data_IF_531438939220
#
_entry.id   IF_531438939220
#
_cell.length_a   1.000
_cell.length_b   1.000
_cell.length_c   1.000
_cell.angle_alpha   90.00
_cell.angle_beta   90.00
_cell.angle_gamma   90.00
#
_symmetry.space_group_name_H-M   'P 1'
#
loop_
_entity.id
_entity.type
_entity.pdbx_description
1 polymer ?
#
# COMPACT_ATOMS: atom_id res chain seq x y z
N UNK A 1 10.59 23.71 39.99
CA UNK A 1 10.51 25.13 38.86
C UNK A 1 10.30 24.16 37.46
N UNK A 2 11.05 22.73 37.30
CA UNK A 2 11.06 22.39 36.26
C UNK A 2 10.05 22.08 35.66
N UNK A 3 8.49 21.55 36.63
CA UNK A 3 7.10 20.93 36.34
C UNK A 3 6.70 22.29 35.27
N UNK A 4 6.86 23.25 36.12
CA UNK A 4 6.53 24.31 34.96
C UNK A 4 7.02 25.10 33.46
N UNK A 5 7.86 25.12 33.62
CA UNK A 5 8.61 25.12 32.10
C UNK A 5 8.59 23.80 31.18
N UNK A 6 8.20 22.49 31.91
CA UNK A 6 7.66 21.72 31.02
C UNK A 6 5.92 21.96 30.34
N UNK A 7 5.51 22.94 31.38
CA UNK A 7 3.92 22.70 31.40
C UNK A 7 3.62 23.71 30.25
N UNK A 8 4.48 24.58 30.29
CA UNK A 8 4.53 25.86 29.41
C UNK A 8 4.95 25.50 27.68
N UNK A 9 5.73 24.16 27.66
CA UNK A 9 6.37 23.84 26.61
C UNK A 9 5.26 22.80 25.99
N UNK A 10 4.80 22.04 26.69
CA UNK A 10 3.08 20.94 26.76
C UNK A 10 2.20 21.87 26.36
N UNK A 11 2.17 23.03 26.68
CA UNK A 11 0.87 23.67 25.96
C UNK A 11 1.03 24.43 25.09
N UNK A 12 2.12 24.87 24.72
CA UNK A 12 2.48 25.30 23.30
C UNK A 12 2.34 24.13 22.44
N UNK A 13 2.74 22.95 22.90
CA UNK A 13 2.73 21.90 21.71
C UNK A 13 1.92 21.68 21.10
N UNK A 14 0.40 21.83 22.49
CA UNK A 14 -0.84 21.36 22.54
C UNK A 14 -1.20 22.48 21.40
N UNK A 15 -1.18 24.29 21.60
CA UNK A 15 -1.57 24.91 20.94
C UNK A 15 -1.71 25.11 19.46
N UNK A 16 -0.20 24.31 19.49
CA UNK A 16 0.32 24.25 17.66
C UNK A 16 -0.41 23.32 16.65
N UNK A 17 -0.54 22.14 17.55
CA UNK A 17 -0.96 20.20 17.08
C UNK A 17 -2.58 21.28 16.85
N UNK A 18 -2.98 21.90 17.91
CA UNK A 18 -5.10 22.36 18.01
C UNK A 18 -4.93 23.48 16.30
N UNK A 19 -4.48 24.01 16.34
CA UNK A 19 -4.60 25.49 15.41
C UNK A 19 -3.95 25.46 14.08
N UNK A 20 -2.48 24.79 14.17
CA UNK A 20 -1.79 24.66 12.89
C UNK A 20 -1.06 22.48 13.09
N UNK A 21 -2.44 22.07 12.70
CA UNK A 21 -2.44 20.59 12.93
C UNK A 21 -0.91 20.14 11.27
N UNK A 22 -1.35 21.34 10.03
CA UNK A 22 -0.87 20.57 9.06
C UNK A 22 0.99 21.21 9.63
N UNK A 23 1.33 21.88 9.80
CA UNK A 23 2.52 22.68 10.25
C UNK A 23 3.22 21.79 11.19
N UNK A 24 2.54 22.11 12.10
CA UNK A 24 2.63 20.95 13.44
C UNK A 24 3.42 19.41 12.95
N UNK A 25 2.61 18.80 12.26
CA UNK A 25 3.18 17.33 11.98
C UNK A 25 3.93 17.16 10.93
N UNK A 26 4.36 18.34 9.90
CA UNK A 26 5.65 18.53 8.91
C UNK A 26 6.66 18.90 9.27
N UNK A 27 6.65 19.67 10.46
CA UNK A 27 7.89 20.00 11.40
C UNK A 27 7.99 18.94 12.28
N UNK A 28 7.17 18.06 13.04
CA UNK A 28 7.39 16.92 13.34
C UNK A 28 8.02 15.35 12.92
N UNK A 29 7.40 15.43 11.48
CA UNK A 29 8.34 14.45 10.72
C UNK A 29 9.43 14.38 10.48
N UNK A 30 9.83 16.10 9.69
CA UNK A 30 10.84 16.95 9.59
C UNK A 30 12.26 16.34 10.69
N UNK A 31 11.75 16.30 11.96
CA UNK A 31 12.58 16.17 13.07
C UNK A 31 12.86 14.81 13.10
N UNK A 32 12.01 13.88 12.73
CA UNK A 32 12.15 12.50 12.68
C UNK A 32 11.99 11.61 11.67
N UNK A 33 13.12 12.54 10.57
CA UNK A 33 12.66 11.92 8.92
C UNK A 33 13.34 10.76 9.09
N UNK A 34 14.13 10.18 9.62
CA UNK A 34 14.88 8.88 9.50
C UNK A 34 14.18 7.85 10.13
N UNK A 35 13.25 8.32 10.76
CA UNK A 35 12.87 6.55 11.55
C UNK A 35 11.12 6.94 11.25
N UNK A 36 11.22 5.55 10.19
CA UNK A 36 10.21 5.46 9.80
C UNK A 36 8.88 4.84 10.46
N UNK A 37 9.29 4.44 11.46
CA UNK A 37 7.82 3.71 12.36
C UNK A 37 7.16 5.55 12.64
N UNK A 38 7.86 6.20 13.35
CA UNK A 38 7.31 7.72 13.70
C UNK A 38 6.68 8.39 12.44
N UNK A 39 7.26 7.89 11.40
CA UNK A 39 7.13 8.39 10.14
C UNK A 39 5.68 7.83 9.80
N UNK A 40 5.45 6.61 9.81
CA UNK A 40 4.29 5.78 9.95
C UNK A 40 2.87 6.10 11.14
N UNK A 41 3.35 6.77 12.11
CA UNK A 41 2.60 7.05 13.14
C UNK A 41 1.72 8.24 12.60
N UNK A 42 2.63 9.42 12.16
CA UNK A 42 2.94 10.51 11.61
C UNK A 42 1.70 10.58 10.60
N UNK A 43 1.78 10.07 9.68
CA UNK A 43 0.67 9.40 8.60
C UNK A 43 -0.43 8.84 9.11
N UNK A 44 -0.54 8.06 10.05
CA UNK A 44 -1.89 7.44 10.86
C UNK A 44 -2.43 9.23 11.13
N UNK A 45 -1.74 9.99 11.94
CA UNK A 45 -2.71 11.15 12.65
C UNK A 45 -3.02 11.60 11.19
N UNK A 46 -2.12 11.99 10.21
CA UNK A 46 -2.86 12.90 9.20
C UNK A 46 -4.22 12.22 8.43
N UNK A 47 -4.04 11.00 8.01
CA UNK A 47 -5.32 10.09 7.91
C UNK A 47 -6.18 10.98 8.72
N UNK A 48 -6.38 10.27 10.06
CA UNK A 48 -7.23 10.74 11.33
C UNK A 48 -8.10 11.88 11.31
N UNK A 49 -7.10 12.92 10.95
CA UNK A 49 -7.43 14.88 10.43
C UNK A 49 -7.69 14.65 9.18
N UNK A 50 -7.99 13.62 8.56
CA UNK A 50 -8.59 14.01 7.17
C UNK A 50 -7.73 14.95 6.13
N UNK A 51 -6.33 15.33 6.13
CA UNK A 51 -5.20 16.06 5.82
C UNK A 51 -4.62 14.88 4.82
N UNK A 52 -4.87 15.20 3.53
CA UNK A 52 -4.04 14.36 2.20
C UNK A 52 -2.76 15.32 2.01
N UNK A 53 -1.72 13.85 2.02
CA UNK A 53 -0.18 14.02 1.75
C UNK A 53 -0.04 14.19 -0.31
N UNK A 54 0.74 15.33 -0.38
CA UNK A 54 0.94 15.10 -1.84
C UNK A 54 1.89 13.87 -1.63
N UNK A 55 2.04 12.36 -2.94
CA UNK A 55 2.97 11.49 -2.79
C UNK A 55 4.33 11.77 -3.04
N UNK A 56 5.51 11.11 -3.03
CA UNK A 56 6.69 11.41 -3.27
C UNK A 56 6.47 11.85 -4.75
N UNK A 57 7.15 13.22 -5.33
CA UNK A 57 6.90 13.93 -7.02
C UNK A 57 8.23 14.45 -6.81
N UNK A 58 9.46 14.33 -8.02
CA UNK A 58 10.04 15.41 -8.32
C UNK A 58 9.95 16.94 -8.20
N UNK A 59 8.83 16.59 -9.17
CA UNK A 59 8.81 18.49 -9.82
C UNK A 59 8.11 18.66 -8.42
N UNK A 60 7.20 18.21 -7.49
CA UNK A 60 6.18 19.19 -6.44
C UNK A 60 6.86 18.96 -5.09
N UNK A 61 7.38 18.24 -4.43
CA UNK A 61 8.17 18.08 -3.05
C UNK A 61 9.38 18.38 -2.88
N UNK A 62 9.52 18.72 -1.37
CA UNK A 62 11.11 18.93 -0.98
C UNK A 62 11.66 17.86 -0.42
N UNK A 63 12.94 18.87 0.20
CA UNK A 63 13.68 17.85 0.77
C UNK A 63 13.52 17.19 2.10
N UNK A 64 12.33 18.27 2.65
CA UNK A 64 11.49 18.41 4.14
C UNK A 64 10.25 18.00 3.91
N UNK A 65 9.45 17.69 4.83
CA UNK A 65 8.06 17.42 4.92
C UNK A 65 7.90 19.22 4.89
N UNK A 66 6.90 19.81 3.79
CA UNK A 66 6.27 20.86 4.09
C UNK A 66 4.78 21.43 3.80
N UNK A 67 4.27 22.16 4.35
CA UNK A 67 2.76 22.59 3.86
C UNK A 67 3.11 24.09 3.12
N UNK A 68 2.40 24.16 2.23
CA UNK A 68 2.31 25.19 1.09
C UNK A 68 0.95 25.48 0.86
N UNK A 69 0.62 26.64 1.02
CA UNK A 69 -1.27 26.65 1.17
C UNK A 69 -1.69 25.44 1.82
N UNK A 70 -2.83 25.04 1.00
CA UNK A 70 -3.64 23.86 1.87
C UNK A 70 -3.06 22.51 1.65
N UNK A 71 -1.81 22.73 0.81
CA UNK A 71 -1.17 21.33 0.38
C UNK A 71 0.01 20.65 1.88
N UNK A 72 -0.04 19.49 2.22
CA UNK A 72 1.12 18.80 2.66
C UNK A 72 1.83 17.56 1.69
N UNK A 73 3.07 18.01 1.38
CA UNK A 73 3.98 17.55 0.65
C UNK A 73 4.98 16.30 1.54
N UNK A 74 5.09 15.08 1.12
CA UNK A 74 5.71 14.40 1.27
C UNK A 74 7.39 14.55 1.16
N UNK A 75 8.61 14.49 2.00
CA UNK A 75 9.69 15.02 2.05
C UNK A 75 10.74 13.69 1.08
N UNK A 76 11.14 14.28 0.55
CA UNK A 76 11.83 13.58 -0.29
C UNK A 76 12.86 12.67 -0.15
N UNK A 77 14.06 13.67 1.14
CA UNK A 77 14.75 13.03 1.81
C UNK A 77 14.14 12.06 3.30
N UNK A 78 12.73 11.91 3.54
CA UNK A 78 12.36 10.80 3.99
C UNK A 78 12.44 9.31 3.15
N UNK A 79 12.47 9.35 1.81
CA UNK A 79 12.86 8.28 1.14
C UNK A 79 13.82 7.24 1.78
N UNK A 80 13.82 5.80 1.90
CA UNK A 80 15.18 5.35 2.75
C UNK A 80 15.98 5.65 1.32
N UNK A 81 17.29 5.65 1.71
CA UNK A 81 18.71 5.64 0.81
C UNK A 81 18.81 6.83 -0.09
N UNK A 82 17.96 7.85 0.33
CA UNK A 82 17.82 9.04 -0.13
C UNK A 82 18.84 10.10 0.69
N UNK A 83 19.84 11.04 -0.44
CA UNK A 83 20.87 11.80 0.96
C UNK A 83 19.42 13.32 1.17
N UNK A 84 19.72 13.67 2.28
CA UNK A 84 19.15 14.72 2.45
C UNK A 84 19.80 16.09 1.48
N UNK A 85 20.80 16.19 1.50
CA UNK A 85 22.18 17.31 0.61
C UNK A 85 21.79 16.81 -0.85
N UNK A 86 22.05 15.65 -1.54
CA UNK A 86 21.43 15.68 -2.77
C UNK A 86 20.50 15.91 -3.07
N UNK A 87 19.15 15.52 -2.20
CA UNK A 87 17.60 15.99 -3.10
C UNK A 87 17.71 17.36 -2.27
N UNK A 88 18.28 18.14 -1.73
CA UNK A 88 18.26 19.44 -2.07
C UNK A 88 18.58 20.30 -2.75
N UNK A 89 20.19 20.06 -3.65
CA UNK A 89 20.45 20.15 -4.77
C UNK A 89 19.55 19.94 -5.82
N UNK A 90 18.77 18.72 -6.00
CA UNK A 90 17.91 18.71 -6.88
C UNK A 90 17.20 19.53 -6.92
N UNK A 91 16.24 19.71 -5.74
CA UNK A 91 15.20 20.86 -5.60
C UNK A 91 15.01 21.99 -5.96
N UNK A 92 16.29 22.71 -5.32
CA UNK A 92 17.32 23.74 -5.54
C UNK A 92 17.05 24.03 -7.15
N UNK A 93 17.86 23.11 -7.96
CA UNK A 93 17.84 22.89 -9.43
C UNK A 93 16.30 22.95 -10.11
N UNK A 94 15.61 22.37 -9.83
CA UNK A 94 14.48 22.45 -10.21
C UNK A 94 13.04 23.84 -9.57
N UNK A 95 13.81 24.48 -8.66
CA UNK A 95 13.25 25.63 -7.77
C UNK A 95 13.63 26.82 -8.74
N UNK A 96 14.71 26.87 -9.81
CA UNK A 96 15.74 27.89 -10.06
C UNK A 96 15.59 27.78 -12.31
N UNK A 97 15.33 26.69 -12.14
CA UNK A 97 15.02 26.40 -13.85
C UNK A 97 13.64 25.76 -14.11
N UNK A 98 12.82 25.07 -13.32
CA UNK A 98 11.32 25.19 -13.73
C UNK A 98 11.75 23.28 -13.58
N UNK A 99 9.95 22.94 -13.66
CA UNK A 99 10.28 21.37 -13.57
C UNK A 99 10.92 20.89 -14.46
N UNK A 100 11.02 19.43 -14.37
CA UNK A 100 11.90 18.27 -14.95
C UNK A 100 11.29 17.93 -15.97
N UNK A 101 10.76 17.74 -17.26
CA UNK A 101 10.32 17.20 -18.56
C UNK A 101 9.80 15.88 -18.38
N UNK A 102 11.17 15.54 -18.73
CA UNK A 102 11.49 14.07 -18.59
C UNK A 102 13.25 13.87 -17.79
N UNK A 103 12.95 12.19 -18.00
CA UNK A 103 13.91 11.65 -17.46
C UNK A 103 15.25 12.41 -17.95
N UNK A 104 15.36 12.68 -19.47
CA UNK A 104 16.91 13.15 -20.08
C UNK A 104 16.69 14.46 -19.56
N UNK A 105 15.90 15.13 -19.35
CA UNK A 105 15.59 16.92 -19.20
C UNK A 105 16.92 16.52 -17.58
N UNK A 106 16.18 16.07 -16.47
CA UNK A 106 16.80 15.53 -15.21
C UNK A 106 17.87 15.03 -15.48
N UNK A 107 18.38 14.05 -16.25
CA UNK A 107 19.93 13.48 -16.38
C UNK A 107 20.98 14.85 -16.81
N UNK A 108 20.16 15.86 -17.92
CA UNK A 108 20.95 16.85 -18.39
C UNK A 108 21.43 18.03 -17.09
N UNK A 109 20.72 18.22 -16.20
CA UNK A 109 20.08 18.84 -15.28
C UNK A 109 20.73 18.65 -13.80
N UNK A 110 20.52 17.81 -13.61
CA UNK A 110 21.22 17.39 -12.07
C UNK A 110 22.74 17.10 -12.12
N UNK A 111 23.51 17.59 -11.26
CA UNK A 111 24.88 16.88 -11.12
C UNK A 111 24.88 15.44 -10.62
N UNK A 112 25.76 14.98 -11.50
CA UNK A 112 25.75 13.15 -10.87
C UNK A 112 26.49 13.00 -9.59
N UNK A 113 26.97 13.85 -8.89
CA UNK A 113 27.43 13.51 -7.69
C UNK A 113 26.07 13.54 -6.61
N UNK A 114 25.13 14.36 -6.93
CA UNK A 114 23.80 14.25 -6.36
C UNK A 114 23.17 12.26 -7.02
N UNK A 115 23.66 11.95 -8.00
CA UNK A 115 23.20 10.90 -7.87
C UNK A 115 23.30 9.54 -7.85
N UNK A 116 23.27 9.12 -7.36
CA UNK A 116 23.69 7.43 -6.98
C UNK A 116 22.89 6.35 -6.77
N UNK A 117 23.06 4.96 -7.15
CA UNK A 117 22.15 3.89 -7.54
C UNK A 117 21.00 3.51 -6.61
N UNK A 118 21.15 3.46 -5.22
CA UNK A 118 20.75 3.58 -4.17
C UNK A 118 19.58 4.73 -3.92
N UNK A 119 19.88 6.22 -4.57
CA UNK A 119 19.03 7.41 -4.21
C UNK A 119 18.05 7.14 -5.31
N UNK A 120 18.69 6.67 -6.42
CA UNK A 120 17.87 6.65 -7.74
C UNK A 120 16.54 5.24 -7.74
N UNK A 121 17.12 4.06 -6.74
CA UNK A 121 15.88 3.10 -6.88
C UNK A 121 15.30 3.33 -5.54
N UNK A 122 15.69 4.12 -4.63
CA UNK A 122 14.71 4.60 -3.14
C UNK A 122 13.26 5.58 -4.16
N UNK A 123 13.88 6.73 -4.87
CA UNK A 123 12.86 7.64 -5.75
C UNK A 123 12.17 7.17 -6.59
N UNK A 124 12.40 5.98 -7.31
CA UNK A 124 11.93 5.18 -8.29
C UNK A 124 11.00 4.56 -7.60
N UNK A 125 11.17 3.70 -6.90
CA UNK A 125 10.20 2.57 -5.72
C UNK A 125 9.01 3.76 -4.77
N UNK A 126 9.55 4.76 -4.39
CA UNK A 126 8.54 5.98 -3.89
C UNK A 126 7.42 6.64 -5.30
N UNK A 127 7.98 6.43 -6.58
CA UNK A 127 6.98 7.07 -7.30
C UNK A 127 7.06 8.46 -7.51
N UNK A 128 8.60 8.89 -7.00
CA UNK A 128 8.84 10.14 -7.18
C UNK A 128 8.97 10.81 -9.00
N UNK A 129 9.24 9.95 -9.80
CA UNK A 129 9.01 9.98 -10.88
C UNK A 129 8.09 10.18 -11.63
N UNK A 130 7.00 9.25 -11.47
CA UNK A 130 5.55 9.02 -11.80
C UNK A 130 4.62 10.03 -12.84
N UNK A 131 5.21 11.43 -12.39
CA UNK A 131 4.97 12.30 -13.56
C UNK A 131 5.51 12.42 -15.32
N UNK A 132 6.80 12.30 -15.13
CA UNK A 132 7.48 12.12 -15.96
C UNK A 132 7.82 10.73 -16.81
N UNK A 133 7.42 9.68 -15.88
CA UNK A 133 7.79 8.23 -16.22
C UNK A 133 7.24 7.29 -15.37
N UNK A 134 6.08 6.74 -15.78
CA UNK A 134 5.05 5.82 -15.45
C UNK A 134 5.40 4.65 -15.00
N UNK A 135 6.03 4.14 -15.84
CA UNK A 135 6.42 2.88 -15.61
C UNK A 135 8.08 2.52 -14.40
N UNK A 136 7.51 2.39 -13.63
CA UNK A 136 8.51 2.54 -12.41
C UNK A 136 9.80 1.39 -12.44
N UNK A 137 9.23 -0.20 -12.92
CA UNK A 137 9.76 -1.17 -13.59
C UNK A 137 11.09 -1.33 -14.55
N UNK A 138 10.14 -0.46 -15.63
CA UNK A 138 11.57 0.01 -16.58
C UNK A 138 12.38 0.68 -16.41
N UNK A 139 11.96 2.01 -15.72
CA UNK A 139 12.63 3.05 -15.10
C UNK A 139 14.21 2.50 -14.24
N UNK A 140 13.51 1.76 -13.18
CA UNK A 140 14.19 0.50 -12.45
C UNK A 140 15.37 -0.07 -12.52
N UNK A 141 15.14 -0.87 -13.78
CA UNK A 141 16.04 -1.39 -14.43
C UNK A 141 17.08 -1.11 -15.31
N UNK A 142 16.77 0.78 -15.62
CA UNK A 142 17.78 1.25 -16.11
C UNK A 142 18.51 2.31 -15.18
N UNK A 143 18.44 1.90 -14.22
CA UNK A 143 19.30 2.77 -13.27
C UNK A 143 20.84 2.54 -13.39
N UNK A 144 21.50 1.68 -13.79
CA UNK A 144 22.90 1.50 -14.00
C UNK A 144 23.09 2.43 -15.36
N UNK A 145 22.50 2.38 -16.84
CA UNK A 145 22.68 3.20 -17.86
C UNK A 145 22.40 4.48 -17.11
N UNK A 146 21.36 5.04 -16.45
CA UNK A 146 21.27 6.39 -16.03
C UNK A 146 22.21 7.26 -15.25
N UNK A 147 23.17 6.63 -15.02
CA UNK A 147 23.85 6.59 -14.16
C UNK A 147 25.13 7.26 -14.93
N UNK A 148 24.95 5.99 -15.86
CA UNK A 148 26.46 6.24 -17.00
C UNK A 148 26.43 7.57 -18.28
N UNK A 149 25.00 7.73 -18.29
CA UNK A 149 24.42 8.34 -19.28
C UNK A 149 24.72 9.76 -18.01
N UNK A 150 24.50 9.85 -17.28
CA UNK A 150 24.67 11.20 -16.38
C UNK A 150 25.65 12.01 -16.60
N UNK A 151 26.88 10.65 -16.16
CA UNK A 151 28.40 11.05 -16.11
C UNK A 151 28.71 11.26 -17.20
N UNK A 152 28.80 10.61 -18.24
CA UNK A 152 29.10 11.12 -19.65
C UNK A 152 28.83 12.48 -20.11
N UNK A 153 27.02 13.13 -19.86
CA UNK A 153 26.94 14.15 -19.96
C UNK A 153 27.55 15.51 -18.87
N UNK A 154 27.88 14.97 -17.75
CA UNK A 154 28.63 15.79 -17.22
C UNK A 154 30.24 16.15 -17.32
N UNK A 155 30.68 15.21 -17.87
CA UNK A 155 32.25 14.81 -17.92
C UNK A 155 31.99 15.77 -19.71
N UNK A 156 31.47 15.69 -20.99
CA UNK A 156 31.24 16.07 -21.94
C UNK A 156 31.32 17.61 -21.72
N UNK A 157 30.12 18.07 -20.86
CA UNK A 157 29.75 19.53 -20.71
C UNK A 157 31.38 20.27 -19.93
N UNK A 158 31.88 19.34 -19.37
CA UNK A 158 33.09 20.21 -18.55
C UNK A 158 34.40 20.11 -19.51
N UNK A 159 34.34 19.02 -20.45
CA UNK A 159 35.53 19.10 -21.36
C UNK A 159 35.74 20.39 -22.52
N UNK A 160 34.48 21.14 -22.48
CA UNK A 160 33.97 21.87 -23.76
C UNK A 160 33.93 21.51 -25.01
N UNK A 161 33.67 19.92 -25.00
CA UNK A 161 33.83 19.51 -26.32
C UNK A 161 32.03 19.76 -27.33
N UNK A 162 31.93 20.57 -27.80
CA UNK A 162 30.75 20.83 -28.59
C UNK A 162 30.54 19.43 -29.40
N UNK A 163 29.58 18.73 -29.10
CA UNK A 163 29.10 17.28 -29.89
C UNK A 163 28.84 17.59 -31.46
N UNK A 164 29.69 17.52 -32.12
CA UNK A 164 29.80 17.98 -33.52
C UNK A 164 28.69 17.25 -34.55
N UNK A 165 28.11 16.56 -33.74
CA UNK A 165 26.82 15.73 -34.53
C UNK A 165 25.53 15.42 -34.30
N UNK A 166 25.70 16.54 -33.07
CA UNK A 166 23.99 16.90 -32.81
C UNK A 166 22.85 15.88 -32.51
N UNK A 167 23.74 14.88 -31.72
CA UNK A 167 22.67 14.15 -31.32
C UNK A 167 21.54 14.17 -30.59
N UNK A 168 19.93 14.23 -31.60
CA UNK A 168 19.06 15.17 -30.71
C UNK A 168 18.91 14.29 -29.27
N UNK A 169 18.56 14.96 -27.85
CA UNK A 169 18.56 14.15 -27.06
C UNK A 169 17.83 13.59 -26.64
N UNK A 170 16.51 13.38 -27.36
CA UNK A 170 15.50 13.29 -27.43
C UNK A 170 15.13 11.84 -27.75
N UNK A 171 16.30 10.79 -27.55
CA UNK A 171 15.99 9.70 -27.79
C UNK A 171 15.85 8.74 -25.81
N UNK A 172 15.01 9.44 -25.40
CA UNK A 172 14.30 8.47 -24.43
C UNK A 172 14.20 7.04 -24.35
N UNK A 173 14.01 6.64 -25.63
CA UNK A 173 13.80 4.94 -26.16
C UNK A 173 14.94 4.25 -25.99
N UNK A 174 16.58 4.64 -26.44
CA UNK A 174 17.66 4.41 -25.78
C UNK A 174 18.15 4.37 -24.78
N UNK A 175 17.39 4.49 -23.69
CA UNK A 175 18.45 4.67 -22.07
C UNK A 175 17.11 3.62 -21.52
N UNK A 176 15.95 3.73 -21.74
CA UNK A 176 15.18 3.23 -20.90
C UNK A 176 14.77 1.89 -21.78
N UNK A 177 15.14 0.40 -20.58
CA UNK A 177 14.36 -0.72 -21.55
C UNK A 177 12.93 -0.54 -21.53
N UNK A 178 12.19 -0.82 -22.46
CA UNK A 178 11.13 -1.27 -22.44
C UNK A 178 10.64 -2.41 -22.06
N UNK A 179 9.73 -2.47 -20.98
CA UNK A 179 9.09 -3.57 -20.31
C UNK A 179 7.90 -3.36 -19.54
N UNK A 180 7.14 -4.38 -19.44
CA UNK A 180 6.02 -4.53 -18.38
C UNK A 180 5.97 -3.66 -17.08
N UNK A 181 4.96 -3.11 -16.81
CA UNK A 181 5.61 -1.97 -15.42
C UNK A 181 5.29 -3.60 -14.09
N UNK A 182 5.78 -3.26 -13.08
CA UNK A 182 5.35 -3.94 -11.69
C UNK A 182 3.69 -4.18 -11.48
N UNK A 183 3.12 -5.22 -11.12
CA UNK A 183 2.30 -5.56 -10.89
C UNK A 183 1.90 -4.87 -9.52
N UNK A 184 0.38 -4.99 -9.50
CA UNK A 184 -0.27 -3.96 -8.36
C UNK A 184 0.51 -4.18 -6.99
N UNK A 185 0.44 -5.68 -6.68
CA UNK A 185 1.05 -5.94 -5.29
C UNK A 185 2.75 -5.30 -5.13
N UNK A 186 3.29 -5.91 -6.08
CA UNK A 186 5.21 -5.39 -6.15
C UNK A 186 5.23 -4.18 -6.65
N UNK A 187 4.41 -3.36 -6.83
CA UNK A 187 4.42 -1.58 -6.58
C UNK A 187 4.15 -1.51 -5.57
N UNK A 188 3.41 -1.87 -4.90
CA UNK A 188 2.88 -1.58 -3.56
C UNK A 188 3.82 -2.00 -2.94
N UNK A 189 4.83 -2.92 -2.43
CA UNK A 189 5.80 -3.84 -2.29
C UNK A 189 7.00 -2.65 -2.29
N UNK A 190 7.25 -2.35 -3.27
CA UNK A 190 8.56 -1.66 -3.63
C UNK A 190 8.46 -0.50 -2.98
N UNK A 191 7.16 0.41 -2.96
CA UNK A 191 6.71 1.37 -2.52
C UNK A 191 6.74 2.11 -0.72
N UNK A 192 6.44 0.53 -0.25
CA UNK A 192 6.57 0.10 1.08
C UNK A 192 8.18 -0.23 1.46
N UNK A 193 9.18 -0.52 0.79
CA UNK A 193 10.50 -0.64 0.77
C UNK A 193 10.86 0.61 1.01
N UNK A 194 10.66 1.85 0.15
CA UNK A 194 10.94 2.90 0.20
C UNK A 194 10.86 4.28 1.36
N UNK A 195 9.32 4.13 1.23
CA UNK A 195 8.40 4.78 2.56
C UNK A 195 8.24 4.58 3.63
N UNK A 196 8.01 3.14 4.24
CA UNK A 196 7.83 2.56 4.89
C UNK A 196 6.76 2.44 5.64
N UNK A 197 5.74 2.55 4.68
CA UNK A 197 4.27 2.59 5.24
C UNK A 197 3.82 2.89 2.91
N UNK A 198 2.38 2.46 3.34
CA UNK A 198 1.55 2.27 1.87
C UNK A 198 0.86 3.88 1.60
N UNK A 199 1.41 4.66 0.73
CA UNK A 199 1.34 5.99 0.85
C UNK A 199 -0.02 6.25 -0.59
N UNK A 200 0.67 5.49 -1.73
CA UNK A 200 -0.32 5.37 -2.89
C UNK A 200 -1.78 4.64 -2.83
N UNK A 201 -1.74 3.33 -2.37
CA UNK A 201 -3.43 2.59 -2.19
C UNK A 201 -2.64 2.05 -0.77
N UNK A 202 -3.83 1.38 -0.81
CA UNK A 202 -3.55 0.00 0.44
C UNK A 202 -3.77 -1.46 0.09
N UNK A 203 -2.70 -2.63 -0.40
CA UNK A 203 -2.74 -3.84 -0.88
C UNK A 203 -4.13 -4.43 -0.15
N UNK A 204 -4.52 -4.00 0.50
CA UNK A 204 -6.08 -4.68 0.44
C UNK A 204 -7.66 -4.20 -0.24
N UNK A 205 -6.86 -2.85 -1.12
CA UNK A 205 -8.30 -2.66 -1.51
C UNK A 205 -8.23 -3.81 -2.96
N UNK A 206 -7.56 -4.48 -3.47
CA UNK A 206 -7.42 -5.52 -4.98
C UNK A 206 -8.41 -6.51 -3.88
N UNK A 207 -8.61 -7.07 -2.69
CA UNK A 207 -9.40 -8.17 -2.09
C UNK A 207 -10.63 -7.65 -1.62
N UNK A 208 -10.95 -6.23 -1.74
CA UNK A 208 -12.75 -6.17 -1.53
C UNK A 208 -13.39 -7.13 -1.48
N UNK A 209 -13.60 -7.72 -2.54
CA UNK A 209 -14.37 -9.05 -3.02
C UNK A 209 -14.70 -10.16 -2.30
N UNK A 210 -13.50 -10.36 -1.51
CA UNK A 210 -13.50 -11.49 -0.70
C UNK A 210 -13.98 -11.14 0.84
N UNK A 211 -14.62 -9.52 1.08
CA UNK A 211 -14.59 -9.38 2.28
C UNK A 211 -16.12 -10.14 2.58
N UNK A 212 -16.79 -9.51 1.64
CA UNK A 212 -18.42 -9.86 2.17
C UNK A 212 -18.41 -11.44 2.49
N UNK A 213 -17.58 -11.82 1.17
CA UNK A 213 -17.59 -13.55 1.24
C UNK A 213 -16.86 -13.78 3.18
N UNK A 214 -16.06 -13.64 3.36
CA UNK A 214 -16.01 -14.07 4.53
C UNK A 214 -15.72 -13.09 5.85
N UNK A 215 -17.31 -12.52 5.56
CA UNK A 215 -17.28 -11.89 6.80
C UNK A 215 -16.64 -10.60 7.54
N UNK A 216 -15.72 -10.07 6.89
CA UNK A 216 -14.87 -9.88 7.20
C UNK A 216 -14.83 -7.71 7.98
N UNK A 217 -14.59 -7.62 8.97
CA UNK A 217 -14.77 -6.32 9.64
C UNK A 217 -13.65 -5.77 9.45
N UNK A 218 -13.08 -4.28 9.58
CA UNK A 218 -12.14 -3.65 10.21
C UNK A 218 -11.67 -3.86 11.59
N UNK A 219 -10.49 -4.11 11.89
CA UNK A 219 -9.88 -4.07 13.14
C UNK A 219 -10.95 -3.10 14.20
N UNK A 220 -10.27 -1.89 14.27
CA UNK A 220 -11.09 -0.77 15.02
C UNK A 220 -12.89 -1.14 15.37
N UNK A 221 -13.19 -1.94 14.53
CA UNK A 221 -15.04 -1.65 14.77
C UNK A 221 -14.75 -3.58 15.97
N UNK A 222 -13.88 -4.46 15.67
CA UNK A 222 -14.29 -5.14 16.18
C UNK A 222 -13.41 -5.00 17.65
N UNK A 223 -12.04 -4.85 17.74
CA UNK A 223 -11.72 -4.12 19.51
C UNK A 223 -12.48 -3.29 19.98
N UNK A 224 -13.41 -2.18 19.50
CA UNK A 224 -14.68 -1.29 20.19
C UNK A 224 -15.76 -1.74 20.56
N UNK A 225 -16.66 -3.05 19.61
CA UNK A 225 -17.34 -3.70 20.20
C UNK A 225 -17.09 -5.03 20.87
N UNK A 226 -17.39 -5.00 22.04
CA UNK A 226 -17.84 -5.92 22.69
C UNK A 226 -18.76 -7.09 22.35
N UNK A 227 -20.13 -6.67 21.92
CA UNK A 227 -20.49 -8.01 21.48
C UNK A 227 -19.88 -8.82 20.82
N UNK A 228 -19.20 -8.65 19.47
CA UNK A 228 -18.00 -8.93 18.52
C UNK A 228 -16.98 -10.12 19.43
N UNK A 229 -17.55 -11.26 19.56
CA UNK A 229 -16.42 -12.40 20.39
C UNK A 229 -15.74 -12.71 19.10
N UNK A 230 -15.97 -13.25 18.11
CA UNK A 230 -14.83 -13.68 17.11
C UNK A 230 -15.38 -12.78 15.92
N UNK A 231 -14.30 -12.64 14.79
CA UNK A 231 -14.25 -11.94 13.44
C UNK A 231 -13.11 -12.37 12.55
N UNK A 232 -13.55 -12.29 11.73
CA UNK A 232 -12.01 -12.09 10.35
C UNK A 232 -12.42 -11.11 10.21
N UNK A 233 -10.60 -10.34 10.15
CA UNK A 233 -10.24 -9.31 9.94
C UNK A 233 -8.87 -9.33 8.87
N UNK A 234 -9.37 -8.43 7.74
CA UNK A 234 -8.04 -8.49 6.62
C UNK A 234 -7.36 -7.23 7.35
N UNK A 235 -6.23 -8.03 7.18
CA UNK A 235 -4.57 -6.93 7.19
C UNK A 235 -3.73 -7.24 6.44
N UNK A 236 -2.44 -6.24 6.40
CA UNK A 236 -1.43 -5.95 5.10
C UNK A 236 -0.35 -6.40 6.70
N UNK A 237 0.44 -7.43 6.66
CA UNK A 237 2.01 -7.37 7.58
C UNK A 237 2.51 -6.73 7.19
N UNK A 238 2.88 -5.50 8.13
CA UNK A 238 3.92 -4.67 7.96
C UNK A 238 5.30 -5.05 8.76
N UNK A 239 5.12 -5.71 9.86
CA UNK A 239 6.31 -6.10 10.62
C UNK A 239 5.96 -7.19 11.05
N UNK A 240 7.06 -8.54 11.21
CA UNK A 240 6.90 -9.41 12.33
C UNK A 240 8.75 -9.08 13.86
N UNK A 241 8.21 -9.29 14.22
CA UNK A 241 9.30 -9.56 15.40
C UNK A 241 8.92 -11.12 16.06
N UNK A 242 9.79 -11.94 15.90
CA UNK A 242 9.44 -13.03 16.65
C UNK A 242 10.81 -12.57 18.53
N UNK A 243 10.01 -13.28 18.70
CA UNK A 243 10.71 -13.47 20.64
C UNK A 243 10.33 -15.01 21.16
N UNK A 244 11.46 -14.65 22.31
CA UNK A 244 11.20 -15.83 23.02
C UNK A 244 11.03 -15.60 24.66
N UNK A 245 9.62 -16.38 24.88
CA UNK A 245 9.28 -16.41 26.59
C UNK A 245 10.45 -16.84 27.65
N UNK A 246 10.24 -16.23 28.78
CA UNK A 246 10.97 -16.52 29.73
C UNK A 246 11.15 -18.09 29.76
N UNK A 247 10.30 -18.65 29.55
CA UNK A 247 10.31 -20.46 29.31
C UNK A 247 10.76 -20.96 28.17
N UNK A 248 11.54 -20.24 27.28
CA UNK A 248 11.87 -20.56 26.19
C UNK A 248 11.33 -20.71 24.82
N UNK A 249 9.87 -20.57 24.88
CA UNK A 249 8.85 -20.66 23.75
C UNK A 249 8.86 -19.51 23.01
N UNK A 250 8.59 -19.52 21.46
CA UNK A 250 8.89 -18.91 20.87
C UNK A 250 7.40 -18.03 20.42
N UNK A 251 7.12 -17.17 20.46
CA UNK A 251 5.98 -16.03 20.06
C UNK A 251 6.58 -15.09 19.04
N UNK A 252 5.47 -14.19 18.41
CA UNK A 252 5.56 -12.88 17.32
C UNK A 252 4.84 -12.43 17.63
N UNK A 253 5.55 -10.83 17.35
CA UNK A 253 4.81 -9.77 17.35
C UNK A 253 4.42 -9.40 15.48
N UNK A 254 2.76 -9.45 15.59
CA UNK A 254 2.54 -8.86 14.11
C UNK A 254 2.16 -7.33 14.27
N UNK A 255 3.08 -6.41 13.49
CA UNK A 255 2.74 -5.12 13.04
C UNK A 255 1.76 -5.05 11.47
N UNK A 256 0.77 -5.16 11.84
CA UNK A 256 -0.37 -5.50 10.84
C UNK A 256 -1.45 -3.70 10.38
N UNK A 257 -1.33 -3.72 9.41
CA UNK A 257 -2.06 -2.75 8.59
C UNK A 257 -3.62 -2.62 8.11
N UNK A 258 -4.87 -2.71 8.80
CA UNK A 258 -6.25 -2.82 7.59
C UNK A 258 -6.76 -1.60 7.14
N UNK A 259 -8.06 -1.30 6.60
CA UNK A 259 -7.94 -0.12 5.89
C UNK A 259 -8.81 1.17 6.91
N UNK A 260 -8.60 0.76 8.20
CA UNK A 260 -8.96 1.32 9.19
C UNK A 260 -7.66 2.01 10.29
N UNK A 261 -6.76 0.93 10.58
CA UNK A 261 -6.37 1.20 11.53
C UNK A 261 -4.39 1.13 11.29
N UNK A 262 -3.38 1.03 11.81
CA UNK A 262 -2.60 0.50 12.43
C UNK A 262 -2.56 -0.19 13.82
N UNK A 263 -2.31 -1.61 14.06
CA UNK A 263 -2.44 -2.26 15.19
C UNK A 263 -0.96 -3.48 15.32
N UNK A 264 -0.92 -4.11 16.18
CA UNK A 264 0.00 -4.87 17.26
C UNK A 264 -1.20 -6.26 17.68
N UNK A 265 -0.78 -7.78 16.89
CA UNK A 265 -1.02 -9.15 17.68
C UNK A 265 -0.09 -9.78 17.90
N UNK A 266 -0.47 -10.49 19.14
CA UNK A 266 0.69 -11.65 19.64
C UNK A 266 0.27 -12.97 18.82
N UNK A 267 1.18 -14.00 18.56
CA UNK A 267 1.16 -15.17 18.28
C UNK A 267 1.75 -16.03 18.66
N UNK A 268 1.19 -17.04 19.50
CA UNK A 268 1.94 -17.88 19.81
C UNK A 268 2.83 -19.18 18.83
N UNK A 269 3.96 -19.92 19.84
CA UNK A 269 4.22 -21.17 18.57
C UNK A 269 3.37 -21.55 17.88
N UNK A 270 2.17 -22.18 18.50
CA UNK A 270 1.83 -23.00 17.47
C UNK A 270 0.91 -22.66 16.30
N UNK A 271 0.29 -21.31 16.33
CA UNK A 271 0.27 -20.06 15.38
C UNK A 271 1.40 -19.79 14.47
N UNK A 272 2.39 -19.46 15.25
CA UNK A 272 3.61 -19.15 14.37
C UNK A 272 4.29 -19.93 13.66
N UNK A 273 4.39 -21.62 13.87
CA UNK A 273 4.53 -22.18 13.63
C UNK A 273 4.00 -22.92 12.10
N UNK A 274 3.22 -22.91 12.36
CA UNK A 274 1.69 -23.44 11.36
C UNK A 274 1.58 -22.30 10.13
N UNK A 275 1.97 -21.27 10.41
CA UNK A 275 2.10 -20.26 9.33
C UNK A 275 3.42 -19.18 8.93
N UNK A 276 4.07 -19.80 9.26
CA UNK A 276 5.93 -19.12 8.93
C UNK A 276 6.06 -18.61 7.75
N UNK A 277 5.43 -19.86 6.96
CA UNK A 277 5.22 -19.87 5.28
C UNK A 277 5.07 -18.41 4.86
N UNK A 278 3.57 -18.25 5.11
CA UNK A 278 2.80 -17.13 4.66
C UNK A 278 3.00 -15.47 5.57
N UNK A 279 3.76 -16.10 6.76
CA UNK A 279 4.39 -14.49 7.36
C UNK A 279 5.74 -14.08 7.16
N UNK A 280 4.98 -13.19 5.89
CA UNK A 280 6.46 -12.18 5.03
C UNK A 280 5.83 -10.79 5.25
N UNK A 281 6.67 -9.71 5.84
CA UNK A 281 6.22 -8.34 5.78
C UNK A 281 5.51 -8.60 4.17
N UNK A 282 4.55 -7.06 3.94
CA UNK A 282 3.95 -7.09 2.75
C UNK A 282 3.27 -7.80 2.23
N UNK A 283 2.70 -8.83 3.48
CA UNK A 283 1.55 -10.06 2.87
C UNK A 283 0.55 -9.63 2.94
N UNK A 284 -0.57 -9.84 2.30
CA UNK A 284 -2.12 -9.72 2.87
C UNK A 284 -2.67 -11.07 3.38
N UNK A 285 -3.51 -10.58 4.83
CA UNK A 285 -3.87 -11.90 5.31
C UNK A 285 -5.00 -11.21 6.34
N UNK A 286 -6.01 -12.72 6.14
CA UNK A 286 -7.24 -13.22 6.84
C UNK A 286 -6.76 -13.65 7.78
N UNK A 287 -7.37 -13.22 9.58
CA UNK A 287 -7.52 -13.28 10.24
C UNK A 287 -7.81 -13.78 11.13
N UNK A 288 -8.37 -14.89 11.43
CA UNK A 288 -9.86 -14.99 12.91
C UNK A 288 -9.27 -14.67 13.62
N UNK A 289 -9.68 -13.86 14.48
CA UNK A 289 -9.83 -12.99 15.56
C UNK A 289 -10.92 -13.53 16.93
N UNK A 290 -10.21 -13.68 18.03
CA UNK A 290 -11.14 -14.00 19.50
C UNK A 290 -10.73 -13.39 20.42
N UNK A 291 -11.62 -12.56 21.02
CA UNK A 291 -11.90 -11.90 22.53
C UNK A 291 -11.81 -12.52 23.23
N UNK A 292 -11.33 -12.77 24.80
CA UNK A 292 -11.24 -13.57 25.74
C UNK A 292 -11.47 -12.05 26.67
N UNK A 293 -12.58 -11.83 27.59
CA UNK A 293 -12.74 -11.10 28.32
C UNK A 293 -12.24 -12.04 29.66
N UNK A 294 -11.40 -11.03 30.74
CA UNK A 294 -11.28 -12.12 31.62
C UNK A 294 -12.65 -11.00 32.77
N UNK A 295 -12.76 -12.47 34.05
CA UNK A 295 -13.77 -11.97 34.52
C UNK A 295 -13.28 -11.16 35.98
N UNK A 296 -12.23 -10.66 35.70
CA UNK A 296 -11.44 -9.94 36.87
C UNK A 296 -11.73 -8.72 36.56
N UNK A 297 -11.93 -7.94 38.12
CA UNK A 297 -12.71 -6.50 38.09
C UNK A 297 -11.88 -5.56 37.34
N UNK A 298 -10.59 -5.72 36.53
CA UNK A 298 -9.68 -4.75 35.76
C UNK A 298 -10.42 -5.65 33.68
N UNK A 299 -11.16 -6.06 33.87
CA UNK A 299 -12.17 -6.44 32.96
C UNK A 299 -11.00 -6.48 31.24
N UNK A 300 -9.85 -6.78 31.30
CA UNK A 300 -9.02 -6.71 30.47
C UNK A 300 -9.13 -7.84 29.25
N UNK A 301 -9.64 -7.14 28.39
CA UNK A 301 -9.87 -8.11 26.73
C UNK A 301 -8.53 -8.07 25.73
N UNK A 302 -8.27 -9.51 25.86
CA UNK A 302 -7.41 -10.08 25.17
C UNK A 302 -7.72 -10.45 23.98
N UNK A 303 -7.04 -10.13 22.85
CA UNK A 303 -7.33 -10.62 21.38
C UNK A 303 -6.49 -11.95 21.08
N UNK A 304 -6.91 -12.98 20.82
CA UNK A 304 -6.21 -14.11 20.66
C UNK A 304 -6.37 -14.67 18.91
N UNK A 305 -5.05 -15.07 17.96
CA UNK A 305 -5.30 -15.09 16.78
C UNK A 305 -5.35 -16.54 16.55
N UNK A 306 -6.64 -16.96 16.23
CA UNK A 306 -6.79 -19.03 15.96
C UNK A 306 -6.49 -18.94 14.70
N UNK A 307 -6.73 -18.13 13.55
CA UNK A 307 -6.49 -18.93 12.25
C UNK A 307 -5.83 -17.45 11.86
N UNK A 308 -5.07 -17.89 10.65
CA UNK A 308 -3.96 -17.16 9.55
C UNK A 308 -4.18 -17.78 8.29
N UNK A 309 -4.50 -17.22 6.99
CA UNK A 309 -4.33 -17.40 5.96
C UNK A 309 -4.01 -16.25 4.74
N UNK A 310 -3.40 -17.08 3.88
CA UNK A 310 -3.33 -15.35 2.91
C UNK A 310 -4.40 -15.57 1.70
N UNK A 311 -4.73 -13.80 2.06
CA UNK A 311 -5.70 -13.23 1.61
C UNK A 311 -5.62 -13.85 -0.55
N UNK A 312 -4.25 -13.67 -0.75
CA UNK A 312 -4.21 -14.24 -2.41
C UNK A 312 -4.44 -15.18 -2.66
N UNK A 313 -4.63 -16.56 -1.58
CA UNK A 313 -4.67 -17.63 -1.90
C UNK A 313 -5.88 -17.77 -2.12
N UNK A 314 -7.07 -17.24 -0.90
CA UNK A 314 -8.03 -17.35 -0.97
C UNK A 314 -8.82 -16.58 -2.55
N UNK A 315 -8.15 -15.49 -2.44
CA UNK A 315 -8.43 -14.52 -4.21
C UNK A 315 -8.46 -15.55 -5.31
N UNK A 316 -7.15 -16.46 -5.37
CA UNK A 316 -6.84 -17.51 -6.27
C UNK A 316 -7.84 -17.93 -6.42
N UNK A 317 -8.70 -19.01 -5.21
CA UNK A 317 -8.66 -20.29 -4.80
C UNK A 317 -10.02 -20.51 -6.07
N UNK A 318 -10.11 -21.23 -6.74
CA UNK A 318 -11.68 -22.38 -7.31
C UNK A 318 -12.79 -21.49 -6.58
N UNK A 319 -13.73 -21.06 -7.37
CA UNK A 319 -15.39 -20.97 -7.01
C UNK A 319 -15.85 -22.18 -6.97
N UNK A 320 -15.91 -23.06 -5.89
CA UNK A 320 -16.74 -24.63 -6.15
C UNK A 320 -18.07 -24.73 -6.37
N UNK A 321 -18.56 -23.75 -5.33
CA UNK A 321 -19.70 -23.23 -5.98
C UNK A 321 -20.60 -21.97 -5.76
N UNK A 322 -21.34 -21.76 -6.28
CA UNK A 322 -22.21 -20.50 -6.81
C UNK A 322 -24.03 -20.61 -6.64
N UNK A 323 -24.55 -19.50 -6.15
CA UNK A 323 -25.92 -19.41 -6.11
C UNK A 323 -25.72 -17.91 -6.80
N UNK A 324 -26.98 -18.07 -8.38
CA UNK A 324 -27.43 -16.48 -8.29
C UNK A 324 -28.90 -16.41 -7.99
N UNK A 325 -29.53 -15.18 -7.90
CA UNK A 325 -30.67 -14.63 -8.08
C UNK A 325 -30.95 -14.30 -9.24
N UNK A 326 -31.91 -14.11 -9.67
CA UNK A 326 -32.61 -13.74 -10.99
C UNK A 326 -34.35 -13.72 -10.89
N UNK A 327 -34.17 -12.18 -11.54
CA UNK A 327 -35.12 -11.87 -11.86
C UNK A 327 -36.11 -11.39 -12.99
N UNK A 328 -34.89 -11.32 -14.04
CA UNK A 328 -35.34 -11.00 -15.16
C UNK A 328 -35.11 -12.21 -16.12
N UNK A 329 -35.44 -12.11 -17.80
CA UNK A 329 -35.07 -12.96 -18.62
C UNK A 329 -33.62 -12.56 -19.11
N UNK A 330 -33.35 -10.89 -18.80
CA UNK A 330 -32.27 -10.55 -19.54
C UNK A 330 -30.93 -10.96 -18.78
N UNK A 331 -31.33 -10.19 -17.25
CA UNK A 331 -30.00 -11.61 -16.80
C UNK A 331 -29.52 -13.11 -16.94
N UNK A 332 -31.04 -13.96 -17.02
CA UNK A 332 -30.35 -15.10 -17.95
C UNK A 332 -29.52 -15.19 -18.81
N UNK A 333 -29.95 -14.43 -19.63
CA UNK A 333 -29.13 -14.10 -21.00
C UNK A 333 -27.60 -13.57 -20.66
N UNK A 334 -26.74 -12.66 -19.65
CA UNK A 334 -26.49 -12.18 -19.41
C UNK A 334 -25.24 -13.73 -18.64
N UNK A 335 -25.90 -14.13 -17.46
CA UNK A 335 -25.21 -15.08 -17.10
C UNK A 335 -24.56 -16.42 -18.56
N UNK A 336 -25.81 -16.69 -19.38
CA UNK A 336 -25.32 -17.56 -20.14
C UNK A 336 -24.09 -17.27 -21.24
N UNK A 337 -23.97 -16.07 -21.27
CA UNK A 337 -22.97 -15.04 -22.10
C UNK A 337 -21.48 -15.36 -21.24
N UNK A 338 -21.33 -15.50 -19.82
CA UNK A 338 -20.34 -15.61 -19.54
C UNK A 338 -19.83 -17.26 -18.91
N UNK A 339 -20.80 -18.18 -18.43
CA UNK A 339 -20.95 -19.04 -17.69
C UNK A 339 -20.93 -20.44 -19.29
N UNK A 340 -20.53 -19.61 -20.29
CA UNK A 340 -20.25 -20.56 -21.40
C UNK A 340 -19.58 -21.79 -21.70
N UNK A 341 -18.18 -21.22 -20.89
CA UNK A 341 -17.12 -22.79 -21.10
C UNK A 341 -17.72 -23.86 -19.78
N UNK A 342 -17.47 -25.53 -20.19
CA UNK A 342 -17.13 -25.93 -18.99
C UNK A 342 -16.16 -26.07 -18.05
N UNK A 343 -16.45 -26.29 -16.70
CA UNK A 343 -15.19 -25.88 -15.81
C UNK A 343 -15.41 -26.43 -14.56
N UNK A 344 -15.03 -26.06 -13.25
CA UNK A 344 -15.28 -26.98 -11.89
C UNK A 344 -16.18 -25.65 -10.90
N UNK A 345 -17.14 -25.03 -11.50
CA UNK A 345 -18.21 -24.63 -10.31
C UNK A 345 -19.06 -25.24 -10.71
N UNK A 346 -19.61 -25.49 -9.65
CA UNK A 346 -21.38 -25.97 -9.49
C UNK A 346 -22.09 -24.64 -9.29
N UNK A 347 -22.96 -24.35 -10.12
CA UNK A 347 -23.81 -23.12 -10.49
C UNK A 347 -24.87 -23.56 -10.18
N UNK A 348 -26.27 -22.99 -9.18
CA UNK A 348 -27.13 -23.01 -8.61
C UNK A 348 -27.35 -21.61 -9.25
N UNK A 349 -29.45 -21.48 -9.87
CA UNK A 349 -29.71 -21.18 -10.31
C UNK A 349 -31.17 -20.54 -9.64
N UNK A 350 -31.36 -19.47 -9.11
CA UNK A 350 -32.65 -19.36 -8.02
C UNK A 350 -33.67 -17.74 -8.87
N UNK A 351 -35.06 -18.61 -9.60
CA UNK A 351 -35.69 -17.46 -10.08
C UNK A 351 -36.52 -17.16 -9.67
N UNK A 352 -36.73 -15.81 -9.20
CA UNK A 352 -37.93 -14.98 -8.47
C UNK A 352 -38.64 -14.83 -9.51
N UNK A 353 -39.46 -14.90 -9.29
CA UNK A 353 -41.15 -15.00 -9.96
C UNK A 353 -41.94 -14.35 -9.06
N UNK A 354 -42.20 -13.02 -8.36
CA UNK A 354 -43.16 -12.81 -7.06
C UNK A 354 -42.82 -13.33 -6.12
N UNK A 355 -43.90 -13.92 -5.38
CA UNK A 355 -43.58 -14.69 -3.94
C UNK A 355 -42.71 -16.27 -4.33
N UNK A 356 -42.93 -16.76 -5.41
CA UNK A 356 -42.03 -18.08 -5.95
C UNK A 356 -40.36 -17.82 -6.11
N UNK A 357 -39.72 -19.01 -5.53
CA UNK A 357 -38.71 -19.51 -5.73
C UNK A 357 -38.62 -20.33 -6.36
N UNK A 358 -37.85 -20.38 -8.50
CA UNK A 358 -38.02 -21.97 -8.39
C UNK A 358 -36.41 -21.66 -8.74
N UNK A 359 -36.01 -22.92 -8.00
CA UNK A 359 -34.43 -23.24 -7.89
C UNK A 359 -33.88 -24.29 -9.32
N UNK A 360 -32.68 -24.05 -9.89
CA UNK A 360 -32.17 -24.92 -10.60
C UNK A 360 -30.80 -25.10 -10.45
N UNK A 361 -29.83 -26.52 -10.50
CA UNK A 361 -28.60 -26.55 -10.24
C UNK A 361 -28.44 -26.91 -11.89
N UNK A 362 -27.33 -26.66 -12.70
CA UNK A 362 -26.87 -27.02 -14.20
C UNK A 362 -26.09 -27.82 -14.08
N UNK A 363 -26.46 -28.94 -14.74
CA UNK A 363 -26.19 -30.35 -15.16
C UNK A 363 -24.78 -30.38 -15.21
N UNK A 364 -24.11 -29.45 -15.91
CA UNK A 364 -22.42 -29.87 -15.93
C UNK A 364 -21.86 -27.90 -15.29
N UNK A 365 -20.98 -28.67 -14.08
CA UNK A 365 -20.35 -27.17 -13.54
C UNK A 365 -19.28 -26.40 -14.67
N UNK A 366 -19.49 -25.29 -14.76
CA UNK A 366 -18.93 -24.21 -14.99
C UNK A 366 -17.72 -23.19 -14.88
N UNK A 367 -16.77 -22.82 -15.54
CA UNK A 367 -15.39 -22.21 -15.57
C UNK A 367 -16.17 -21.04 -14.86
N UNK A 368 -15.62 -20.47 -13.96
CA UNK A 368 -16.24 -19.15 -13.36
C UNK A 368 -14.82 -18.71 -12.45
N UNK A 369 -14.38 -17.66 -13.00
CA UNK A 369 -13.65 -16.64 -12.23
C UNK A 369 -14.16 -15.68 -11.25
N UNK A 370 -13.50 -15.40 -10.38
CA UNK A 370 -13.24 -14.25 -9.57
C UNK A 370 -13.83 -12.95 -10.30
N UNK A 371 -12.67 -12.15 -11.55
CA UNK A 371 -13.53 -11.64 -12.36
C UNK A 371 -14.52 -11.36 -13.21
N UNK A 372 -15.18 -12.66 -13.88
CA UNK A 372 -16.34 -13.04 -14.34
C UNK A 372 -17.54 -12.46 -13.05
N UNK A 373 -17.01 -13.11 -12.30
CA UNK A 373 -18.06 -13.12 -11.16
C UNK A 373 -18.76 -11.32 -10.76
N UNK A 374 -17.57 -10.77 -10.56
CA UNK A 374 -17.72 -9.37 -10.62
C UNK A 374 -18.61 -8.60 -11.56
N UNK A 375 -18.02 -9.20 -12.50
CA UNK A 375 -18.70 -8.54 -14.27
C UNK A 375 -20.38 -8.87 -13.60
N UNK A 376 -20.79 -9.86 -13.29
CA UNK A 376 -22.18 -10.63 -13.02
C UNK A 376 -22.74 -9.16 -11.87
N UNK A 377 -21.99 -9.19 -10.84
CA UNK A 377 -22.65 -8.52 -9.44
C UNK A 377 -22.64 -6.80 -9.72
N UNK A 378 -21.59 -6.47 -10.75
CA UNK A 378 -22.05 -5.20 -11.47
C UNK A 378 -22.85 -4.86 -12.77
N UNK A 379 -23.52 -5.76 -12.83
CA UNK A 379 -24.63 -6.07 -13.38
C UNK A 379 -25.89 -5.81 -12.83
N UNK A 380 -26.06 -5.96 -11.45
CA UNK A 380 -26.93 -6.11 -10.54
C UNK A 380 -27.12 -7.79 -10.46
N UNK A 381 -26.71 -8.36 -10.30
CA UNK A 381 -26.85 -9.92 -10.53
C UNK A 381 -26.55 -10.22 -8.98
N UNK A 382 -27.27 -10.87 -8.41
CA UNK A 382 -26.68 -11.09 -6.86
C UNK A 382 -26.15 -12.49 -7.03
N UNK A 383 -24.78 -12.81 -6.53
CA UNK A 383 -24.39 -14.25 -6.36
C UNK A 383 -23.69 -14.33 -4.83
N UNK A 384 -24.52 -15.61 -4.47
CA UNK A 384 -23.35 -16.30 -3.16
C UNK A 384 -22.53 -17.24 -3.31
N UNK A 385 -21.27 -17.35 -3.11
CA UNK A 385 -20.22 -18.03 -3.49
C UNK A 385 -20.69 -19.30 -2.14
N UNK A 386 -21.15 -20.47 -2.03
CA UNK A 386 -21.01 -21.72 -1.13
C UNK A 386 -20.05 -22.34 -0.50
#
# INVERSE_FOLDING_TARGET
SHAAAYAIISYRTAFLKTYYPKEFIAASMTMDISNQNKLSEFYEELKRLNIKIIRPNINECFADFKTVEEKFFYALGGIKAVGYEAISNIVDERLKNGSFKSISDFLNRVNPKDINKLQLEGLVKAGAFDQINVNRQSLFNSIPNLITKSKNIFDNKSANQIDLFGENINQENEIITDMDDWIFEERLSKEFEAVGFFISDHPLNQYKEVFETYNITDYKNFNNNEDLKEKNIAATLLKIQERKTAKGNSYAVLKLTDLSSVFELFIFSDVLELNREILKEGTSLILTLFKNVSNDENRLTRINVQKIASLKDLFNSPINEVSFDLNSDEQIKKISTILKDEGKTVVNINLVKGDNILQFRLKNPRKLDRKSLNLLRNQEIQAIIN
#
